data_IF_036844219868
#
_entry.id   IF_036844219868
#
_cell.length_a   1.000
_cell.length_b   1.000
_cell.length_c   1.000
_cell.angle_alpha   90.00
_cell.angle_beta   90.00
_cell.angle_gamma   90.00
#
_symmetry.space_group_name_H-M   'P 1'
#
loop_
_entity.id
_entity.type
_entity.pdbx_description
1 polymer ?
#
# COMPACT_ATOMS: atom_id res chain seq x y z
N UNK A 1 8.90 -6.11 -3.40
CA UNK A 1 7.70 -5.33 -2.52
C UNK A 1 7.66 -4.09 -3.85
N UNK A 2 6.57 -3.29 -2.84
CA UNK A 2 5.86 -2.53 -3.96
C UNK A 2 6.69 -1.26 -3.31
N UNK A 3 7.03 -0.84 -2.53
CA UNK A 3 7.39 0.37 -2.13
C UNK A 3 8.82 0.47 -1.23
N UNK A 4 9.51 1.39 -1.55
CA UNK A 4 11.10 0.91 -0.84
C UNK A 4 10.96 1.58 0.69
N UNK A 5 11.88 1.52 1.75
CA UNK A 5 12.00 1.57 3.07
C UNK A 5 12.07 3.62 2.76
N UNK A 6 12.80 4.24 1.62
CA UNK A 6 12.74 5.59 1.45
C UNK A 6 11.61 5.78 1.23
N UNK A 7 10.93 5.66 0.11
CA UNK A 7 9.60 6.11 -0.13
C UNK A 7 8.74 5.77 1.08
N UNK A 8 8.88 4.71 1.96
CA UNK A 8 7.55 4.48 2.88
C UNK A 8 7.98 5.63 4.19
N UNK A 9 9.08 5.95 4.70
CA UNK A 9 9.39 7.40 5.16
C UNK A 9 9.14 8.19 4.99
N UNK A 10 9.15 8.86 3.25
CA UNK A 10 8.81 10.12 2.75
C UNK A 10 7.61 9.99 2.90
N UNK A 11 6.80 8.61 2.83
CA UNK A 11 5.00 8.75 2.92
C UNK A 11 4.65 9.20 4.27
N UNK A 12 5.33 8.32 5.18
CA UNK A 12 4.87 8.46 6.81
C UNK A 12 5.78 9.85 7.45
N UNK A 13 6.43 10.92 6.74
CA UNK A 13 6.96 12.32 7.15
C UNK A 13 7.85 11.89 8.05
N UNK A 14 8.71 10.61 8.25
CA UNK A 14 9.88 10.61 9.74
C UNK A 14 10.89 10.18 8.54
N UNK A 15 12.25 11.33 8.97
CA UNK A 15 13.22 11.49 8.75
C UNK A 15 14.04 10.60 9.19
N UNK A 16 14.19 10.06 10.07
CA UNK A 16 15.18 9.24 10.53
C UNK A 16 15.01 7.36 10.50
N UNK A 17 15.75 6.93 10.67
CA UNK A 17 15.28 5.34 10.20
C UNK A 17 15.08 4.49 11.61
N UNK A 18 14.66 5.28 12.89
CA UNK A 18 14.40 4.85 13.92
C UNK A 18 12.97 3.86 14.30
N UNK A 19 11.71 4.12 12.89
CA UNK A 19 10.88 3.65 12.87
C UNK A 19 10.95 2.22 11.63
N UNK A 20 12.38 1.92 11.18
CA UNK A 20 12.69 1.22 10.37
C UNK A 20 11.93 -0.44 10.41
N UNK A 21 12.35 -0.35 11.94
CA UNK A 21 11.78 -1.83 12.29
C UNK A 21 10.61 -2.16 12.24
N UNK A 22 9.51 -1.23 12.57
CA UNK A 22 8.51 -0.85 12.99
C UNK A 22 7.97 -1.23 10.91
N UNK A 23 8.20 -0.23 10.26
CA UNK A 23 8.18 -0.08 9.02
C UNK A 23 8.14 -1.19 7.99
N UNK A 24 9.63 -1.78 8.27
CA UNK A 24 9.74 -3.02 7.13
C UNK A 24 8.67 -3.77 7.21
N UNK A 25 8.21 -4.91 8.81
CA UNK A 25 7.20 -6.15 8.71
C UNK A 25 5.82 -5.63 7.96
N UNK A 26 5.51 -3.89 7.86
CA UNK A 26 4.38 -3.33 6.95
C UNK A 26 4.62 -3.62 5.78
N UNK A 27 5.16 -3.17 5.38
CA UNK A 27 5.98 -3.19 3.98
C UNK A 27 5.82 -4.42 3.38
N UNK A 28 6.60 -5.43 3.82
CA UNK A 28 6.59 -6.89 3.45
C UNK A 28 5.10 -7.60 3.68
N UNK A 29 4.35 -7.13 4.26
CA UNK A 29 3.02 -7.87 4.24
C UNK A 29 2.39 -6.86 2.86
N UNK A 30 2.06 -5.86 2.81
CA UNK A 30 1.48 -4.96 2.04
C UNK A 30 1.16 -6.05 0.28
N UNK A 31 2.21 -6.21 -0.10
CA UNK A 31 2.44 -7.12 -1.47
C UNK A 31 1.19 -8.54 -0.87
N UNK A 32 1.72 -9.42 -0.17
CA UNK A 32 0.26 -10.28 0.08
C UNK A 32 -0.84 -9.71 0.52
N UNK A 33 -1.27 -8.80 1.08
CA UNK A 33 -2.28 -8.48 1.66
C UNK A 33 -3.20 -7.87 0.19
N UNK A 34 -2.30 -6.89 -0.95
CA UNK A 34 -2.91 -6.57 -1.99
C UNK A 34 -3.43 -8.12 -2.97
N UNK A 35 -2.25 -8.73 -3.31
CA UNK A 35 -2.77 -9.99 -3.44
C UNK A 35 -4.05 -10.65 -3.19
N UNK A 36 -4.17 -10.56 -2.22
CA UNK A 36 -5.55 -11.55 -1.71
C UNK A 36 -6.54 -10.62 -2.04
N UNK A 37 -6.55 -9.10 -1.98
CA UNK A 37 -7.80 -8.37 -1.86
C UNK A 37 -8.22 -8.14 -3.40
N UNK A 38 -7.39 -8.27 -4.82
CA UNK A 38 -6.87 -8.11 -5.81
C UNK A 38 -6.94 -8.95 -6.69
N UNK A 39 -6.70 -10.08 -5.97
CA UNK A 39 -6.59 -11.81 -7.10
C UNK A 39 -5.01 -11.29 -8.02
N UNK A 40 -4.30 -10.68 -7.92
CA UNK A 40 -3.17 -10.27 -8.72
C UNK A 40 -1.72 -9.89 -7.37
N UNK A 41 -0.49 -10.02 -7.89
CA UNK A 41 0.69 -9.81 -7.63
C UNK A 41 0.86 -8.49 -8.03
N UNK A 42 1.24 -7.65 -7.43
CA UNK A 42 1.19 -5.92 -7.83
C UNK A 42 2.85 -5.50 -7.56
N UNK A 43 3.54 -6.47 -7.13
CA UNK A 43 5.32 -6.28 -6.43
C UNK A 43 6.07 -7.31 -7.86
N UNK A 44 5.47 -7.86 -8.96
CA UNK A 44 6.11 -8.12 -10.16
C UNK A 44 5.82 -7.56 -11.27
N UNK A 45 6.89 -7.65 -12.23
CA UNK A 45 6.96 -6.51 -13.69
C UNK A 45 7.04 -4.64 -13.19
N UNK A 46 6.61 -4.07 -14.16
CA UNK A 46 6.83 -2.90 -14.17
C UNK A 46 5.64 -2.51 -13.23
N UNK A 47 6.69 -1.32 -12.86
CA UNK A 47 5.52 -0.65 -11.02
C UNK A 47 4.34 -0.36 -11.50
N UNK A 48 3.41 -0.36 -10.86
CA UNK A 48 1.69 0.04 -11.31
C UNK A 48 1.52 1.41 -10.48
N UNK A 49 1.49 2.68 -11.33
CA UNK A 49 1.31 3.84 -10.11
C UNK A 49 -0.24 3.61 -9.23
N UNK A 50 -1.04 2.92 -9.57
CA UNK A 50 -2.12 3.22 -8.79
C UNK A 50 -1.95 2.18 -7.82
N UNK A 51 -1.07 0.77 -7.63
CA UNK A 51 -0.79 -0.35 -6.48
C UNK A 51 -0.09 0.56 -5.92
N UNK A 52 1.39 1.41 -6.40
CA UNK A 52 2.02 2.15 -5.42
C UNK A 52 0.98 2.84 -4.81
N UNK A 53 0.41 3.85 -4.78
CA UNK A 53 -0.12 4.97 -3.90
C UNK A 53 -1.24 4.22 -3.51
N UNK A 54 -1.49 3.01 -3.96
CA UNK A 54 -2.64 2.29 -2.57
C UNK A 54 -2.00 1.49 -1.95
N UNK A 55 -0.85 1.31 -1.71
CA UNK A 55 0.18 0.38 -1.03
C UNK A 55 0.62 1.58 0.58
N UNK A 56 0.78 2.98 -0.09
CA UNK A 56 1.19 3.94 0.34
C UNK A 56 0.16 4.45 1.66
N UNK A 57 -1.11 4.39 1.40
CA UNK A 57 -2.49 5.14 2.11
C UNK A 57 -2.44 3.77 2.89
N UNK A 58 -2.51 2.22 2.67
CA UNK A 58 -2.30 1.03 3.42
C UNK A 58 -1.18 1.62 4.53
N UNK A 59 0.25 1.69 4.18
CA UNK A 59 1.03 2.17 5.38
C UNK A 59 0.83 2.88 6.34
N UNK A 60 0.04 4.32 5.87
CA UNK A 60 -0.21 4.83 6.98
C UNK A 60 -1.59 4.64 7.97
N UNK A 61 -2.32 3.88 7.41
CA UNK A 61 -3.45 3.27 8.12
C UNK A 61 -2.89 2.54 9.22
N UNK A 62 -1.68 1.60 8.48
CA UNK A 62 -0.98 0.47 9.48
C UNK A 62 -0.25 1.13 10.61
N UNK A 63 0.52 2.34 10.01
CA UNK A 63 1.55 2.32 10.97
C UNK A 63 0.99 3.63 11.92
N UNK A 64 0.56 4.47 12.07
CA UNK A 64 -0.21 5.35 12.95
C UNK A 64 -1.70 5.83 12.77
N UNK A 65 -2.85 5.00 12.42
CA UNK A 65 -3.75 5.40 12.59
C UNK A 65 -4.64 6.37 13.24
N UNK A 66 -4.37 8.08 12.88
CA UNK A 66 -5.21 9.00 13.44
C UNK A 66 -6.68 8.72 13.13
N UNK A 67 -7.11 8.67 14.80
CA UNK A 67 -8.78 8.32 14.68
C UNK A 67 -9.91 8.99 13.65
N UNK A 68 -9.18 10.17 13.53
CA UNK A 68 -10.28 11.14 12.60
C UNK A 68 -10.57 11.16 11.52
N UNK A 69 -9.05 10.70 10.79
CA UNK A 69 -9.20 10.50 9.65
C UNK A 69 -8.57 9.26 8.76
N UNK A 70 -8.64 8.36 9.65
CA UNK A 70 -8.79 6.92 9.63
C UNK A 70 -9.65 6.17 8.92
N UNK A 71 -11.08 6.51 9.31
CA UNK A 71 -12.06 5.89 8.59
C UNK A 71 -12.09 6.45 7.08
N UNK A 72 -11.67 7.62 6.77
CA UNK A 72 -11.82 8.40 5.78
C UNK A 72 -10.89 7.32 4.65
N UNK A 73 -9.55 7.63 4.81
CA UNK A 73 -8.52 6.91 4.68
C UNK A 73 -8.81 5.11 4.04
N UNK A 74 -9.86 4.50 5.04
CA UNK A 74 -9.63 3.11 4.51
C UNK A 74 -10.81 3.19 3.76
N UNK A 75 -11.94 3.99 3.63
CA UNK A 75 -12.65 4.31 2.84
C UNK A 75 -12.17 4.14 1.51
N UNK A 76 -10.61 5.39 1.31
CA UNK A 76 -10.24 5.45 -0.02
C UNK A 76 -9.58 4.25 -0.23
N UNK A 77 -9.12 3.29 0.96
CA UNK A 77 -8.57 2.36 0.26
C UNK A 77 -8.94 1.63 -0.64
N UNK A 78 -10.74 1.38 0.29
CA UNK A 78 -11.36 0.16 -0.51
C UNK A 78 -11.94 0.33 -1.74
N UNK A 79 -11.90 1.45 -2.56
CA UNK A 79 -12.15 2.60 -3.57
C UNK A 79 -11.21 1.86 -4.47
N UNK A 80 -10.01 1.92 -4.06
CA UNK A 80 -8.63 1.48 -5.06
C UNK A 80 -8.78 0.31 -5.25
N UNK A 81 -8.96 -0.31 -4.04
CA UNK A 81 -9.16 -2.18 -4.14
C UNK A 81 -9.94 -2.24 -5.35
N UNK A 82 -11.05 -1.77 -5.09
CA UNK A 82 -12.31 -2.38 -6.60
C UNK A 82 -11.64 -1.25 -7.54
N UNK A 83 -10.77 -0.69 -7.41
CA UNK A 83 -10.01 -0.19 -9.39
C UNK A 83 -8.87 -1.07 -9.21
N UNK A 84 -8.36 -1.74 -8.67
CA UNK A 84 -7.02 -2.11 -8.99
C UNK A 84 -7.42 -3.69 -9.11
N UNK A 85 -8.60 -4.18 -8.37
CA UNK A 85 -9.15 -5.18 -9.01
C UNK A 85 -9.59 -5.27 -10.18
N UNK A 86 -10.23 -4.34 -10.89
CA UNK A 86 -10.60 -4.14 -12.19
C UNK A 86 -9.64 -4.10 -13.40
N UNK A 87 -8.84 -3.37 -12.88
CA UNK A 87 -7.31 -3.15 -13.86
C UNK A 87 -6.52 -4.21 -13.97
N UNK A 88 -6.12 -5.34 -12.55
CA UNK A 88 -6.28 -6.46 -12.68
C UNK A 88 -6.74 -7.45 -13.66
N UNK A 89 -8.18 -7.55 -13.80
CA UNK A 89 -8.58 -8.35 -15.00
C UNK A 89 -8.26 -7.77 -16.48
N UNK A 90 -7.89 -6.62 -16.45
CA UNK A 90 -8.18 -5.91 -17.90
C UNK A 90 -6.92 -6.58 -18.61
N UNK A 91 -5.44 -6.93 -17.63
CA UNK A 91 -4.35 -7.67 -17.84
C UNK A 91 -4.59 -9.00 -18.11
N UNK A 92 -5.61 -9.67 -17.81
CA UNK A 92 -5.60 -11.16 -18.16
C UNK A 92 -6.76 -11.74 -19.52
N UNK A 93 -6.91 -10.28 -20.01
CA UNK A 93 -7.89 -10.41 -21.16
C UNK A 93 -7.07 -9.85 -22.25
#
# INVERSE_FOLDING_TARGET
>A
MILTIEEARSILRVDDDYNDEIIKPLLQAIPEYLYLTTGRRWDYGEPVPLAKTTAGFILQLWFDPQTKDSERLKRTIESLIVSLTALGRSYND
#
